data_IF_283456176169
#
_entry.id   IF_283456176169
#
_cell.length_a   1.000
_cell.length_b   1.000
_cell.length_c   1.000
_cell.angle_alpha   90.00
_cell.angle_beta   90.00
_cell.angle_gamma   90.00
#
_symmetry.space_group_name_H-M   'P 1'
#
loop_
_entity.id
_entity.type
_entity.pdbx_description
1 polymer ?
#
# COMPACT_ATOMS: atom_id res chain seq x y z
N UNK A 1 -19.22 -9.75 -19.05
CA UNK A 1 -18.30 -8.83 -18.18
C UNK A 1 -17.16 -9.10 -17.35
N UNK A 2 -16.43 -8.86 -17.45
CA UNK A 2 -14.72 -9.28 -16.69
C UNK A 2 -15.37 -9.32 -15.30
N UNK A 3 -14.90 -10.58 -14.41
CA UNK A 3 -14.69 -10.64 -12.74
C UNK A 3 -13.60 -9.63 -12.08
N UNK A 4 -14.31 -8.64 -12.06
CA UNK A 4 -13.82 -7.10 -10.66
C UNK A 4 -13.56 -7.79 -9.57
N UNK A 5 -12.45 -7.75 -9.01
CA UNK A 5 -12.40 -7.94 -7.64
C UNK A 5 -11.82 -6.68 -6.68
N UNK A 6 -12.42 -6.21 -5.79
CA UNK A 6 -11.89 -5.06 -5.06
C UNK A 6 -10.44 -5.55 -4.64
N UNK A 7 -9.40 -4.58 -4.67
CA UNK A 7 -8.05 -4.86 -4.11
C UNK A 7 -8.08 -3.27 -2.74
N UNK A 8 -7.49 -3.14 -1.89
CA UNK A 8 -7.25 -2.34 -0.94
C UNK A 8 -5.60 -1.95 -1.08
N UNK A 9 -5.32 -0.99 -0.76
CA UNK A 9 -3.85 -0.65 -0.87
C UNK A 9 -3.53 0.49 0.32
N UNK A 10 -1.87 0.10 0.92
CA UNK A 10 -1.35 0.90 1.48
C UNK A 10 0.29 1.47 0.96
N UNK A 11 0.36 2.46 1.11
CA UNK A 11 1.47 2.78 0.67
C UNK A 11 2.65 2.78 2.09
N UNK A 12 3.71 2.14 1.99
CA UNK A 12 5.00 2.50 3.21
C UNK A 12 5.83 3.80 3.02
N UNK A 13 5.24 4.04 3.98
CA UNK A 13 6.50 5.47 3.78
C UNK A 13 7.50 5.60 4.74
N UNK A 14 8.55 5.62 4.61
CA UNK A 14 9.50 6.18 5.49
C UNK A 14 9.78 7.82 5.88
N UNK A 15 9.94 8.19 7.30
CA UNK A 15 10.21 9.68 7.45
C UNK A 15 11.39 9.75 7.85
N UNK A 16 12.56 9.25 7.22
CA UNK A 16 14.05 9.53 8.02
C UNK A 16 14.82 10.82 8.52
N UNK A 17 13.83 11.75 8.84
CA UNK A 17 14.31 13.23 9.47
C UNK A 17 13.22 13.92 9.72
N UNK A 18 12.22 13.96 10.82
CA UNK A 18 10.93 14.44 10.87
C UNK A 18 11.05 15.85 11.17
N UNK A 19 12.30 16.22 11.66
CA UNK A 19 12.13 17.76 12.01
C UNK A 19 12.02 18.52 10.80
N UNK A 20 12.90 18.01 9.28
CA UNK A 20 13.07 18.33 8.46
C UNK A 20 11.61 18.19 7.45
N UNK A 21 10.38 17.65 8.16
CA UNK A 21 9.34 17.50 7.19
C UNK A 21 9.49 15.97 5.97
N UNK A 22 10.60 15.39 6.07
CA UNK A 22 11.54 14.57 4.79
C UNK A 22 10.35 13.40 4.73
N UNK A 23 9.82 13.31 3.82
CA UNK A 23 9.12 11.87 3.55
C UNK A 23 9.54 10.95 1.88
N UNK A 24 9.19 9.63 2.42
CA UNK A 24 9.55 8.54 1.13
C UNK A 24 8.24 7.57 1.02
N UNK A 25 7.96 7.64 0.14
CA UNK A 25 7.58 6.00 -0.49
C UNK A 25 8.32 4.91 -0.86
N UNK A 26 8.31 4.22 -0.48
CA UNK A 26 9.61 2.68 -0.21
C UNK A 26 8.89 1.48 -0.94
N UNK A 27 7.45 1.75 -0.23
CA UNK A 27 6.99 0.45 -1.17
C UNK A 27 4.91 0.66 -1.22
N UNK A 28 4.61 -0.58 -1.42
CA UNK A 28 3.16 -0.40 -1.53
C UNK A 28 2.78 -1.96 -1.13
N UNK A 29 1.73 -2.22 0.00
CA UNK A 29 0.91 -3.60 -0.09
C UNK A 29 -0.44 -3.45 -0.93
N UNK A 30 -0.69 -4.44 -1.66
CA UNK A 30 -1.87 -4.61 -1.72
C UNK A 30 -2.27 -5.87 -1.37
N UNK A 31 -3.88 -6.06 -0.95
CA UNK A 31 -4.60 -6.95 -0.10
C UNK A 31 -5.68 -7.38 -0.77
N UNK A 32 -6.61 -8.26 -0.69
CA UNK A 32 -7.80 -8.63 -0.89
C UNK A 32 -8.31 -9.73 -0.27
N UNK A 33 -9.27 -9.01 0.76
CA UNK A 33 -10.32 -10.25 1.52
C UNK A 33 -10.87 -11.69 0.63
N UNK A 34 -11.60 -11.28 -0.42
CA UNK A 34 -12.40 -12.05 -1.05
C UNK A 34 -11.77 -13.21 -2.06
N UNK A 35 -9.60 -12.77 -1.90
CA UNK A 35 -8.86 -13.50 -3.12
C UNK A 35 -8.21 -13.73 -2.06
N UNK A 36 -8.35 -14.02 -1.22
CA UNK A 36 -7.13 -13.98 0.31
C UNK A 36 -5.64 -13.65 -0.26
N UNK A 37 -5.46 -12.93 -0.73
CA UNK A 37 -4.92 -12.15 -1.30
C UNK A 37 -3.70 -11.13 -0.40
N UNK A 38 -2.22 -10.90 -0.61
CA UNK A 38 -1.49 -10.15 -0.27
C UNK A 38 -0.11 -10.42 -0.17
N UNK A 39 0.48 -9.10 -0.91
CA UNK A 39 1.47 -8.66 -1.20
C UNK A 39 2.02 -7.38 -0.67
#
# INVERSE_FOLDING_TARGET
>A
MQDRYTFEYAVIRVVPKVEREEFFNVGVILFSKRKNFLV
#
